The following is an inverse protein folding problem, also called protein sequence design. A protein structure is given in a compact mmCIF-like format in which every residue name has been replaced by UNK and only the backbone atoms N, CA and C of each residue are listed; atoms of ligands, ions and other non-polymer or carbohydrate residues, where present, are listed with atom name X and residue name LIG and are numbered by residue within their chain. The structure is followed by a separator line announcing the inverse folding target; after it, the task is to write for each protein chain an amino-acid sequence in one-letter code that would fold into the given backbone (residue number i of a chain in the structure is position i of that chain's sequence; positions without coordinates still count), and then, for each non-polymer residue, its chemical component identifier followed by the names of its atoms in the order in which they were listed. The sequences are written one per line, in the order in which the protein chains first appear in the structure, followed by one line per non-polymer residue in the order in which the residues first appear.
data_IF_624164663434
#
_entry.id   IF_624164663434
#
_cell.length_a   1.000
_cell.length_b   1.000
_cell.length_c   1.000
_cell.angle_alpha   90.00
_cell.angle_beta   90.00
_cell.angle_gamma   90.00
#
_symmetry.space_group_name_H-M   'P 1'
#
loop_
_entity.id
_entity.type
_entity.pdbx_description
1 polymer ?
#
# COMPACT_ATOMS: atom_id res chain seq x y z
N UNK A 1 -15.90 23.03 -13.57
CA UNK A 1 -14.51 21.88 -14.57
C UNK A 1 -13.20 21.90 -13.96
N UNK A 2 -12.73 20.90 -13.66
CA UNK A 2 -11.79 20.76 -13.19
C UNK A 2 -10.30 20.83 -14.19
N UNK A 3 -9.02 21.52 -13.88
CA UNK A 3 -8.50 21.83 -15.03
C UNK A 3 -7.32 20.51 -14.73
N UNK A 4 -7.07 20.00 -15.67
CA UNK A 4 -6.32 18.73 -16.09
C UNK A 4 -4.80 19.64 -16.07
N UNK A 5 -4.32 20.44 -16.53
CA UNK A 5 -3.34 20.64 -17.10
C UNK A 5 -2.63 21.53 -15.84
N UNK A 6 -3.13 21.57 -14.28
CA UNK A 6 -2.35 22.07 -13.30
C UNK A 6 -2.25 20.30 -12.29
N UNK A 7 -2.38 19.40 -13.16
CA UNK A 7 -2.53 18.21 -12.00
C UNK A 7 -1.46 17.70 -11.38
N UNK A 8 -0.75 17.63 -10.54
CA UNK A 8 -0.05 16.94 -9.56
C UNK A 8 0.09 15.65 -9.41
N UNK A 9 0.94 15.04 -9.60
CA UNK A 9 1.54 13.50 -9.78
C UNK A 9 2.16 13.27 -8.65
N UNK A 10 1.86 12.32 -8.02
CA UNK A 10 2.98 11.83 -7.33
C UNK A 10 4.18 11.36 -7.70
N UNK A 11 5.69 11.50 -6.50
CA UNK A 11 6.85 10.92 -6.93
C UNK A 11 7.43 10.03 -7.18
N UNK A 12 6.21 8.35 -7.42
CA UNK A 12 6.97 7.46 -7.90
C UNK A 12 7.30 7.48 -9.39
N UNK A 13 8.57 7.09 -9.04
CA UNK A 13 9.11 7.12 -10.67
C UNK A 13 8.58 6.39 -11.54
N UNK A 14 8.30 6.72 -13.07
CA UNK A 14 6.95 6.18 -14.20
C UNK A 14 5.50 5.33 -14.34
N UNK A 15 5.32 6.10 -12.71
CA UNK A 15 3.77 6.37 -12.38
C UNK A 15 3.06 6.94 -13.50
N UNK A 16 1.68 6.05 -13.84
CA UNK A 16 0.45 7.45 -14.70
C UNK A 16 -0.66 7.41 -14.03
N UNK A 17 -1.34 8.03 -14.11
CA UNK A 17 -2.17 8.59 -13.08
C UNK A 17 -3.38 8.49 -14.49
N UNK A 18 -4.97 8.24 -14.14
CA UNK A 18 -5.62 8.04 -14.51
C UNK A 18 -7.11 8.45 -13.61
N UNK A 19 -7.58 9.66 -14.52
CA UNK A 19 -8.58 10.54 -13.32
C UNK A 19 -9.99 10.02 -13.92
N UNK A 20 -10.69 8.97 -13.41
CA UNK A 20 -12.17 9.31 -13.70
C UNK A 20 -12.89 9.59 -12.66
N UNK A 21 -14.64 9.83 -13.32
CA UNK A 21 -15.68 10.17 -12.22
C UNK A 21 -15.56 10.19 -10.97
N UNK A 22 -15.37 8.57 -11.07
CA UNK A 22 -15.63 8.08 -9.57
C UNK A 22 -14.33 8.84 -8.56
N UNK A 23 -13.01 9.28 -9.01
CA UNK A 23 -11.94 9.87 -8.31
C UNK A 23 -12.84 11.29 -8.46
N UNK A 24 -12.81 12.13 -8.95
CA UNK A 24 -13.71 13.35 -8.91
C UNK A 24 -14.74 13.61 -7.94
N UNK A 25 -15.82 12.70 -7.70
CA UNK A 25 -16.50 12.54 -6.54
C UNK A 25 -16.10 12.27 -5.69
N UNK A 26 -15.37 11.49 -4.97
CA UNK A 26 -14.93 10.87 -3.36
C UNK A 26 -13.86 12.38 -3.67
N UNK A 27 -12.66 13.02 -4.38
CA UNK A 27 -12.35 13.81 -4.03
C UNK A 27 -13.37 15.24 -4.08
N UNK A 28 -14.66 15.18 -4.44
CA UNK A 28 -15.19 16.87 -3.95
C UNK A 28 -15.60 16.46 -2.75
N UNK A 29 -15.94 15.48 -2.47
CA UNK A 29 -16.75 15.17 -1.24
C UNK A 29 -15.81 15.20 0.12
N UNK A 30 -14.54 14.67 0.13
CA UNK A 30 -13.40 14.74 0.98
C UNK A 30 -12.87 16.03 0.74
N UNK A 31 -12.38 16.71 0.23
CA UNK A 31 -11.60 17.83 -0.21
C UNK A 31 -12.41 19.39 0.80
N UNK A 32 -13.81 19.43 0.85
CA UNK A 32 -14.39 20.56 1.63
C UNK A 32 -13.98 20.20 2.99
N UNK A 33 -14.33 18.39 3.28
CA UNK A 33 -13.96 18.19 4.99
C UNK A 33 -12.60 18.65 5.55
N UNK A 34 -11.62 18.25 4.38
CA UNK A 34 -9.99 18.52 4.90
C UNK A 34 -9.86 19.60 5.04
N UNK A 35 -10.12 20.37 4.12
CA UNK A 35 -9.97 21.74 3.99
C UNK A 35 -10.61 22.66 5.41
N UNK A 36 -11.57 22.29 6.01
CA UNK A 36 -12.14 22.34 6.94
C UNK A 36 -11.51 22.05 8.08
N UNK A 37 -10.97 20.79 8.50
CA UNK A 37 -10.05 20.44 9.23
C UNK A 37 -8.48 20.62 9.32
N UNK A 38 -8.06 21.11 8.50
CA UNK A 38 -6.71 21.79 7.83
C UNK A 38 -6.94 22.81 8.19
N UNK A 39 -7.70 24.17 8.23
CA UNK A 39 -8.10 25.56 8.29
C UNK A 39 -8.42 25.12 10.56
N UNK A 40 -9.07 24.51 10.68
CA UNK A 40 -9.43 24.43 12.16
C UNK A 40 -8.27 23.42 13.03
N UNK A 41 -7.35 23.60 12.49
CA UNK A 41 -6.24 22.55 13.44
C UNK A 41 -5.45 23.38 13.99
N UNK A 42 -5.07 24.90 13.17
CA UNK A 42 -3.81 25.78 13.27
C UNK A 42 -2.94 25.53 13.13
N UNK A 43 -2.48 24.26 12.42
CA UNK A 43 -0.69 23.80 12.32
C UNK A 43 -0.61 24.40 10.56
N UNK A 44 0.95 24.92 11.10
CA UNK A 44 1.79 25.18 9.63
C UNK A 44 1.89 24.57 8.55
N UNK A 45 2.15 22.69 9.18
CA UNK A 45 2.57 21.71 8.15
C UNK A 45 1.65 20.56 8.15
N UNK A 46 0.85 20.01 7.27
CA UNK A 46 -0.07 18.72 7.43
C UNK A 46 0.27 17.94 7.03
N UNK A 47 0.18 16.78 7.61
CA UNK A 47 0.22 15.09 6.86
C UNK A 47 -0.88 14.68 6.68
N UNK A 48 -1.38 14.31 5.43
CA UNK A 48 -2.51 13.69 4.85
C UNK A 48 -2.17 12.17 4.77
N UNK A 49 -2.63 11.30 5.21
CA UNK A 49 -2.66 10.43 4.28
C UNK A 49 -4.02 9.34 3.31
N UNK A 50 -3.52 9.10 1.91
CA UNK A 50 -4.64 8.65 1.38
C UNK A 50 -4.74 7.36 1.12
N UNK A 51 -5.30 6.22 2.13
CA UNK A 51 -4.79 4.80 1.75
C UNK A 51 -5.91 3.74 1.77
N UNK A 52 -5.81 2.80 1.20
CA UNK A 52 -6.43 1.58 0.61
C UNK A 52 -5.85 0.80 0.12
N UNK A 53 -6.87 0.15 -0.68
CA UNK A 53 -6.27 -1.82 -1.36
C UNK A 53 -6.20 -1.26 -2.69
N UNK A 54 -5.03 -2.17 -2.83
CA UNK A 54 -4.48 -2.06 -4.44
C UNK A 54 -5.31 -1.43 -5.34
N UNK A 55 -5.17 -0.55 -6.33
CA UNK A 55 -6.59 -0.10 -7.41
C UNK A 55 -7.35 0.73 -7.07
N UNK A 56 -7.85 1.07 -5.45
CA UNK A 56 -8.61 1.49 -5.54
C UNK A 56 -8.61 3.31 -5.53
N UNK A 57 -7.81 3.56 -6.39
CA UNK A 57 -7.43 4.67 -6.72
C UNK A 57 -6.80 5.99 -5.82
N UNK A 58 -5.48 5.71 -5.32
CA UNK A 58 -5.09 6.22 -4.28
C UNK A 58 -4.11 7.08 -4.62
N UNK A 59 -3.50 7.04 -5.59
CA UNK A 59 -2.62 8.05 -6.60
C UNK A 59 -3.44 8.92 -7.09
N UNK A 60 -4.52 8.86 -7.50
CA UNK A 60 -5.58 9.66 -8.11
C UNK A 60 -6.10 10.34 -7.55
N UNK A 61 -6.63 10.57 -6.26
CA UNK A 61 -7.10 11.25 -5.16
C UNK A 61 -5.49 11.73 -4.40
N UNK A 62 -4.98 11.22 -4.01
CA UNK A 62 -3.44 11.99 -4.03
C UNK A 62 -3.16 13.53 -4.49
N UNK A 63 -3.45 12.69 -5.72
CA UNK A 63 -2.83 14.16 -7.53
C UNK A 63 -4.09 15.26 -6.91
N UNK A 64 -5.54 14.38 -6.93
CA UNK A 64 -6.12 15.47 -6.72
C UNK A 64 -6.63 16.49 -5.77
N UNK A 65 -6.51 15.88 -4.31
CA UNK A 65 -6.33 16.41 -3.37
C UNK A 65 -4.98 17.68 -3.23
N UNK A 66 -3.94 17.59 -3.64
CA UNK A 66 -2.68 18.27 -3.61
C UNK A 66 -3.17 19.66 -4.36
N UNK A 67 -3.64 19.08 -5.26
CA UNK A 67 -4.22 20.30 -7.43
C UNK A 67 -5.57 21.18 -6.26
N UNK A 68 -6.30 20.52 -5.36
CA UNK A 68 -7.16 21.10 -4.86
C UNK A 68 -6.37 22.00 -3.50
N UNK A 69 -5.72 21.38 -2.91
CA UNK A 69 -4.97 22.52 -1.56
C UNK A 69 -4.30 24.00 -2.70
N UNK A 70 -3.31 23.00 -3.40
CA UNK A 70 -2.77 24.58 -4.49
C UNK A 70 -3.31 25.64 -5.13
N UNK A 71 -4.72 25.32 -5.33
CA UNK A 71 -5.61 26.18 -5.61
C UNK A 71 -6.21 26.88 -4.89
N UNK A 72 -6.28 26.92 -3.40
CA UNK A 72 -7.12 27.48 -2.12
C UNK A 72 -5.64 27.36 -1.34
N UNK A 73 -4.35 28.20 -1.97
CA UNK A 73 -3.23 28.38 -1.56
C UNK A 73 -2.45 28.06 -0.16
N UNK A 74 -2.88 26.80 -0.43
CA UNK A 74 -1.79 25.66 0.57
C UNK A 74 -0.98 24.63 -0.44
N UNK A 75 0.26 25.31 -0.06
CA UNK A 75 1.10 24.70 -1.08
C UNK A 75 1.04 23.45 -0.52
N UNK A 76 1.58 22.53 -1.72
CA UNK A 76 1.30 20.84 -1.28
C UNK A 76 2.12 19.71 -2.38
N UNK A 77 2.55 18.95 -1.35
CA UNK A 77 3.45 17.61 -2.39
C UNK A 77 2.95 16.61 -1.79
N UNK A 78 2.71 15.62 -2.92
CA UNK A 78 2.85 14.01 -2.94
C UNK A 78 3.76 13.19 -2.88
N UNK A 79 3.74 12.32 -1.83
CA UNK A 79 4.78 11.19 -1.60
C UNK A 79 4.41 9.70 -1.90
N UNK A 80 4.52 9.24 -2.67
CA UNK A 80 4.38 7.40 -2.47
C UNK A 80 5.03 7.05 -1.57
N UNK A 81 4.22 6.41 -0.91
CA UNK A 81 4.56 5.11 0.23
C UNK A 81 5.78 3.95 -0.44
N UNK A 82 5.10 3.97 -1.91
CA UNK A 82 5.76 2.83 -2.41
C UNK A 82 7.35 2.84 -2.69
N UNK A 83 7.76 3.82 -2.39
CA UNK A 83 9.48 4.22 -2.38
C UNK A 83 10.25 3.42 -0.94
N UNK A 84 9.24 2.92 -0.26
CA UNK A 84 10.17 2.74 0.90
C UNK A 84 10.03 1.58 1.34
N UNK A 85 9.90 0.42 0.90
CA UNK A 85 10.36 -1.03 1.00
C UNK A 85 11.66 -0.63 1.43
N UNK A 86 12.28 -1.91 1.85
CA UNK A 86 13.46 -2.27 1.60
C UNK A 86 14.41 -2.48 0.65
N UNK A 87 13.54 -3.24 0.02
CA UNK A 87 13.93 -4.09 -1.64
C UNK A 87 13.43 -3.14 -2.56
N UNK A 88 13.95 -3.13 -3.57
CA UNK A 88 13.57 -2.95 -5.04
C UNK A 88 11.83 -3.88 -5.08
N UNK A 89 11.09 -3.88 -5.88
CA UNK A 89 9.51 -4.67 -6.31
C UNK A 89 9.95 -6.06 -6.30
N UNK A 90 10.75 -6.46 -7.42
CA UNK A 90 10.93 -8.01 -8.08
C UNK A 90 12.29 -8.52 -6.69
N UNK A 91 12.52 -8.27 -6.08
CA UNK A 91 13.91 -8.48 -4.49
C UNK A 91 12.43 -8.79 -3.61
N UNK A 92 11.53 -7.42 -3.35
CA UNK A 92 10.78 -7.21 -2.31
C UNK A 92 9.25 -9.09 -2.33
N UNK A 93 9.06 -9.61 -3.54
CA UNK A 93 8.40 -10.19 -4.28
C UNK A 93 8.82 -11.27 -3.45
N UNK A 94 10.12 -11.67 -4.48
CA UNK A 94 10.86 -12.42 -3.68
C UNK A 94 11.00 -13.23 -2.29
N UNK A 95 11.59 -12.18 -1.58
CA UNK A 95 11.56 -12.09 -0.11
C UNK A 95 10.07 -12.60 0.41
N UNK A 96 8.77 -12.23 0.06
CA UNK A 96 7.98 -12.55 0.47
C UNK A 96 7.64 -14.08 0.10
N UNK A 97 7.77 -14.53 -1.56
CA UNK A 97 7.80 -16.08 -1.57
C UNK A 97 8.63 -16.68 -0.23
N UNK A 98 9.95 -16.69 -0.28
CA UNK A 98 10.47 -16.95 0.33
C UNK A 98 10.27 -16.70 2.31
N UNK A 99 9.64 -16.05 2.57
CA UNK A 99 8.94 -16.20 3.90
C UNK A 99 7.98 -16.99 3.99
N UNK A 100 7.24 -17.01 3.10
CA UNK A 100 5.82 -18.25 2.82
C UNK A 100 6.03 -19.52 2.82
N UNK A 101 7.57 -19.91 1.79
CA UNK A 101 7.64 -21.05 1.78
C UNK A 101 8.77 -21.46 2.83
N UNK A 102 9.68 -20.83 3.17
CA UNK A 102 10.22 -21.47 4.73
C UNK A 102 9.36 -21.18 5.65
N UNK A 103 8.22 -20.57 6.26
CA UNK A 103 7.28 -20.77 7.18
C UNK A 103 6.65 -22.39 7.40
N UNK A 104 6.54 -22.40 5.83
CA UNK A 104 5.76 -23.49 5.47
C UNK A 104 6.64 -24.60 5.38
N UNK A 105 7.97 -25.00 4.73
CA UNK A 105 8.71 -26.15 5.18
C UNK A 105 8.89 -26.38 6.42
N UNK A 106 9.28 -25.49 7.22
CA UNK A 106 9.21 -25.55 8.73
C UNK A 106 8.58 -25.95 9.30
N UNK A 107 7.18 -25.79 9.55
CA UNK A 107 6.28 -26.35 9.99
C UNK A 107 6.41 -28.30 9.32
N UNK A 108 6.38 -28.43 7.94
CA UNK A 108 6.11 -29.75 7.68
C UNK A 108 7.08 -30.57 8.40
N UNK A 109 8.43 -29.91 8.71
CA UNK A 109 9.78 -30.89 8.66
C UNK A 109 9.28 -31.20 10.38
N UNK A 110 8.64 -30.77 11.19
CA UNK A 110 8.38 -30.35 12.27
C UNK A 110 6.75 -31.77 12.60
N UNK A 111 6.55 -31.93 11.69
CA UNK A 111 5.20 -32.55 11.76
C UNK A 111 5.34 -34.14 11.66
N UNK A 112 4.94 -35.00 12.59
CA UNK A 112 4.29 -36.25 12.45
C UNK A 112 4.09 -36.92 11.84
N UNK A 113 5.26 -37.82 10.74
CA UNK A 113 4.91 -38.36 9.66
C UNK A 113 6.07 -38.26 8.45
N UNK A 114 6.36 -36.58 8.66
CA UNK A 114 7.02 -36.54 7.17
C UNK A 114 8.15 -37.37 6.58
N UNK A 115 8.50 -37.13 5.68
CA UNK A 115 8.63 -38.12 4.35
C UNK A 115 9.50 -37.58 3.34
N UNK A 116 9.82 -38.17 3.03
CA UNK A 116 10.33 -37.38 1.15
C UNK A 116 9.68 -37.22 0.22
N UNK A 117 8.53 -37.90 0.31
CA UNK A 117 7.41 -37.63 -0.67
C UNK A 117 6.64 -36.56 -0.64
N UNK A 118 6.73 -36.17 0.60
CA UNK A 118 6.13 -34.78 1.08
C UNK A 118 7.04 -33.89 -0.10
N UNK A 119 8.22 -33.45 0.33
CA UNK A 119 8.94 -32.93 -0.13
C UNK A 119 8.88 -32.69 -1.48
N UNK A 120 9.45 -34.08 -2.33
CA UNK A 120 8.72 -34.14 -3.51
C UNK A 120 7.29 -33.27 -4.40
N UNK A 121 6.43 -33.51 -3.58
CA UNK A 121 4.99 -32.69 -3.62
C UNK A 121 5.47 -31.19 -4.04
N UNK A 122 6.03 -31.13 -2.50
CA UNK A 122 6.48 -29.66 -2.43
C UNK A 122 6.79 -28.76 -3.45
N UNK A 123 8.11 -29.42 -4.22
CA UNK A 123 9.01 -29.56 -5.02
C UNK A 123 8.37 -29.08 -6.03
N UNK A 124 7.50 -29.97 -6.36
CA UNK A 124 6.92 -29.68 -7.92
C UNK A 124 5.95 -28.81 -7.81
N UNK A 125 5.36 -28.39 -6.94
CA UNK A 125 4.34 -27.39 -6.39
C UNK A 125 5.02 -25.93 -6.44
N UNK A 126 6.81 -25.64 -5.89
CA UNK A 126 7.16 -24.44 -6.52
C UNK A 126 7.68 -24.81 -7.90
N UNK A 127 7.98 -25.56 -8.56
CA UNK A 127 8.12 -25.17 -10.04
C UNK A 127 7.44 -24.85 -10.96
N UNK A 128 5.62 -25.38 -10.29
CA UNK A 128 4.88 -24.89 -11.15
C UNK A 128 3.68 -24.01 -10.45
N UNK A 129 4.51 -23.16 -9.25
CA UNK A 129 4.03 -22.11 -8.79
C UNK A 129 2.35 -21.93 -7.62
N UNK A 130 2.26 -23.53 -7.65
CA UNK A 130 1.05 -24.12 -7.27
C UNK A 130 1.25 -24.22 -5.66
N UNK A 131 2.24 -23.76 -4.98
CA UNK A 131 2.20 -23.74 -3.56
C UNK A 131 1.49 -23.18 -2.73
N UNK A 132 0.51 -22.49 -2.88
CA UNK A 132 0.02 -21.30 -2.47
C UNK A 132 -1.90 -21.73 -2.73
N UNK A 133 -2.16 -22.88 -4.03
CA UNK A 133 -3.04 -23.35 -4.39
C UNK A 133 -3.99 -23.88 -3.50
N UNK A 134 -5.24 -23.70 -3.01
CA UNK A 134 -6.09 -24.28 -2.11
C UNK A 134 -6.10 -25.84 -2.65
N UNK A 135 -6.33 -26.05 -3.93
CA UNK A 135 -6.56 -27.75 -4.18
C UNK A 135 -5.40 -28.12 -3.63
N UNK A 136 -4.23 -28.04 -3.43
CA UNK A 136 -3.27 -28.83 -2.43
C UNK A 136 -3.08 -29.05 -1.31
N UNK A 137 -4.20 -28.15 -0.53
CA UNK A 137 -4.36 -28.41 0.72
C UNK A 137 -5.57 -29.20 0.61
N UNK A 138 -6.67 -29.16 0.25
CA UNK A 138 -8.03 -30.36 -0.12
C UNK A 138 -6.85 -31.28 -0.49
N UNK A 139 -6.24 -31.82 -1.11
CA UNK A 139 -5.49 -33.16 -1.65
C UNK A 139 -4.80 -33.72 -0.53
N UNK A 140 -3.99 -32.94 -0.11
CA UNK A 140 -3.02 -33.48 0.81
C UNK A 140 -3.05 -32.54 2.46
N UNK A 141 -3.18 -32.99 3.64
CA UNK A 141 -3.21 -32.62 4.76
C UNK A 141 -2.08 -31.73 5.31
N UNK A 142 -0.53 -32.55 5.33
CA UNK A 142 0.75 -31.69 4.92
C UNK A 142 0.71 -30.39 4.26
N UNK A 143 0.04 -30.32 3.53
CA UNK A 143 0.12 -28.84 2.40
C UNK A 143 -0.93 -28.18 3.36
N UNK A 144 -1.72 -28.52 3.65
CA UNK A 144 -2.46 -27.46 4.97
C UNK A 144 -1.87 -26.76 6.30
N UNK A 145 -0.95 -27.74 6.70
CA UNK A 145 -0.24 -26.84 7.42
C UNK A 145 0.77 -26.11 7.26
N UNK A 146 1.57 -26.70 5.86
CA UNK A 146 2.56 -25.94 5.39
C UNK A 146 1.86 -24.28 4.95
N UNK A 147 0.55 -24.61 4.06
CA UNK A 147 0.30 -23.18 3.79
C UNK A 147 0.02 -22.48 4.79
N UNK A 148 -1.10 -22.57 6.26
CA UNK A 148 -1.35 -22.20 7.40
C UNK A 148 -0.39 -21.42 7.50
N UNK A 149 1.21 -22.69 8.10
CA UNK A 149 2.16 -22.28 8.37
C UNK A 149 3.18 -20.72 7.67
N UNK A 150 2.81 -20.56 6.24
CA UNK A 150 3.60 -20.34 5.12
C UNK A 150 2.72 -18.91 5.57
N UNK A 151 1.26 -18.84 5.82
CA UNK A 151 0.70 -17.11 5.38
C UNK A 151 1.10 -16.48 7.23
N UNK A 152 0.89 -17.36 7.95
CA UNK A 152 1.56 -17.28 9.28
C UNK A 152 2.62 -16.12 9.38
N UNK A 153 3.87 -17.05 8.76
CA UNK A 153 4.98 -16.62 8.44
C UNK A 153 5.49 -15.37 7.81
N UNK A 154 4.09 -15.34 6.61
CA UNK A 154 4.47 -13.96 5.48
C UNK A 154 3.74 -13.12 6.27
N UNK A 155 2.53 -13.35 7.15
CA UNK A 155 1.33 -12.04 7.66
C UNK A 155 2.47 -11.31 8.85
N UNK A 156 4.13 -12.00 9.66
CA UNK A 156 4.52 -11.16 10.25
C UNK A 156 5.53 -10.25 9.70
N UNK A 157 5.56 -10.78 8.67
CA UNK A 157 6.76 -9.84 7.56
C UNK A 157 5.65 -8.55 6.87
N UNK A 158 4.70 -9.20 5.98
CA UNK A 158 4.09 -8.39 5.34
C UNK A 158 3.12 -7.36 6.33
N UNK A 159 3.64 -5.77 6.01
CA UNK A 159 3.15 -4.51 6.23
C UNK A 159 3.82 -4.32 7.68
N UNK A 160 4.84 -4.73 7.61
CA UNK A 160 5.60 -4.57 8.97
C UNK A 160 7.21 -3.77 9.06
N UNK A 161 7.22 -3.41 9.56
CA UNK A 161 8.64 -2.65 9.38
C UNK A 161 10.09 -3.81 9.47
N UNK A 162 9.47 -5.03 8.96
CA UNK A 162 10.46 -6.15 8.46
C UNK A 162 10.47 -5.69 7.05
N UNK A 163 9.80 -5.44 6.57
CA UNK A 163 9.42 -5.36 4.90
C UNK A 163 9.55 -3.95 4.95
N UNK A 164 9.34 -2.75 5.66
CA UNK A 164 9.00 -1.59 5.25
C UNK A 164 9.95 -0.42 6.02
N UNK A 165 10.56 0.62 5.87
CA UNK A 165 11.57 1.47 6.46
C UNK A 165 10.39 2.45 6.62
N UNK A 166 9.76 2.29 7.72
CA UNK A 166 8.50 3.41 8.33
C UNK A 166 9.57 4.25 9.04
N UNK A 167 10.56 3.96 9.19
CA UNK A 167 11.55 4.77 10.36
C UNK A 167 12.10 6.02 8.82
N UNK A 168 12.46 5.64 8.20
CA UNK A 168 12.53 6.58 6.82
C UNK A 168 11.54 7.96 7.07
N UNK A 169 10.16 7.38 6.55
CA UNK A 169 9.35 7.56 6.04
C UNK A 169 9.08 8.90 7.50
N UNK A 170 8.77 8.08 8.78
CA UNK A 170 9.17 9.06 10.03
C UNK A 170 9.85 10.21 10.27
N UNK A 171 10.90 9.45 9.63
CA UNK A 171 11.86 10.97 9.70
C UNK A 171 11.90 12.03 8.88
N UNK A 172 11.32 11.68 7.75
CA UNK A 172 10.81 12.47 6.58
C UNK A 172 9.72 13.49 7.02
N UNK A 173 8.80 13.21 7.63
CA UNK A 173 7.28 13.67 8.29
C UNK A 173 7.76 14.69 9.35
N UNK A 174 8.94 14.02 9.98
CA UNK A 174 9.37 14.80 11.28
C UNK A 174 10.21 16.36 10.54
N UNK A 175 10.68 16.02 9.64
CA UNK A 175 11.06 17.20 8.89
C UNK A 175 10.72 17.75 8.60
N UNK A 176 9.67 17.62 8.24
CA UNK A 176 8.28 18.24 6.95
C UNK A 176 7.38 19.38 8.52
N UNK A 177 7.25 19.00 9.30
CA UNK A 177 6.27 19.15 10.47
C UNK A 177 7.75 19.91 11.11
N UNK A 178 8.71 19.95 11.29
CA UNK A 178 9.82 20.86 11.84
C UNK A 178 9.90 22.13 10.70
N UNK A 179 9.61 22.30 9.80
CA UNK A 179 9.57 23.12 8.61
C UNK A 179 11.15 23.03 7.49
N UNK A 180 11.97 22.31 7.66
CA UNK A 180 12.39 21.76 7.05
C UNK A 180 12.48 22.32 5.43
N UNK A 181 13.34 22.82 4.48
CA UNK A 181 13.36 23.59 3.57
C UNK A 181 13.51 22.87 2.47
N UNK A 182 14.51 21.73 2.56
CA UNK A 182 15.24 20.84 2.14
C UNK A 182 14.92 19.18 2.31
N UNK A 183 14.28 18.40 2.00
CA UNK A 183 14.11 17.24 2.77
C UNK A 183 15.15 16.66 1.63
N UNK A 184 15.34 15.36 1.80
CA UNK A 184 15.93 14.25 0.83
C UNK A 184 14.75 12.97 0.94
N UNK A 185 14.37 12.43 -0.22
CA UNK A 185 13.55 11.66 -0.29
C UNK A 185 14.11 10.72 -1.48
N UNK A 186 13.39 9.16 -0.62
CA UNK A 186 14.47 8.16 -1.93
C UNK A 186 13.88 7.87 -3.24
N UNK A 187 13.78 7.63 -4.09
CA UNK A 187 13.62 7.11 -5.15
C UNK A 187 13.78 5.36 -5.52
N UNK A 188 12.73 4.59 -5.83
CA UNK A 188 12.85 3.69 -6.36
C UNK A 188 12.34 3.07 -7.40
N UNK A 189 13.15 2.23 -8.67
CA UNK A 189 12.43 2.12 -9.37
C UNK A 189 12.56 0.51 -9.52
N UNK A 190 12.78 -0.07 -10.98
CA UNK A 190 12.91 -1.09 -10.73
C UNK A 190 13.68 -2.22 -10.30
N UNK A 191 15.10 -1.57 -11.05
CA UNK A 191 16.52 -2.04 -10.97
C UNK A 191 17.24 -1.20 -9.54
N UNK A 192 18.13 -2.09 -9.14
CA UNK A 192 19.21 -2.10 -8.22
C UNK A 192 19.54 -0.57 -8.24
N UNK A 193 20.24 -0.19 -9.61
CA UNK A 193 20.76 1.57 -10.20
C UNK A 193 19.78 2.31 -10.19
N UNK A 194 18.62 2.00 -9.79
CA UNK A 194 17.34 3.01 -9.42
C UNK A 194 17.16 3.44 -8.55
N UNK A 195 17.77 3.24 -7.65
CA UNK A 195 17.73 3.15 -6.50
C UNK A 195 18.50 4.64 -5.86
N UNK A 196 18.13 5.71 -5.28
CA UNK A 196 18.98 7.27 -5.28
C UNK A 196 18.22 7.85 -3.99
N UNK A 197 18.77 9.17 -3.76
CA UNK A 197 17.88 10.03 -2.97
C UNK A 197 17.93 11.30 -3.71
N UNK A 198 16.65 12.43 -3.75
CA UNK A 198 16.13 13.64 -4.23
C UNK A 198 16.51 14.71 -3.44
N UNK A 199 17.01 15.77 -3.21
CA UNK A 199 16.92 16.92 -2.23
C UNK A 199 15.26 17.67 -2.84
N UNK A 200 14.39 17.64 -2.15
CA UNK A 200 13.17 18.29 -2.91
C UNK A 200 13.26 19.39 -1.76
N UNK A 201 12.24 20.63 -2.77
CA UNK A 201 12.34 21.73 -2.29
C UNK A 201 10.81 21.94 -1.24
N UNK A 202 10.41 22.01 0.12
CA UNK A 202 9.60 22.36 1.04
C UNK A 202 9.34 23.78 1.57
N UNK A 203 10.04 24.79 0.88
CA UNK A 203 9.83 26.11 1.51
C UNK A 203 8.44 26.42 1.28
N UNK A 204 7.81 26.52 0.32
CA UNK A 204 6.59 26.94 0.15
C UNK A 204 5.34 25.75 0.27
N UNK A 205 5.84 24.76 0.66
CA UNK A 205 4.85 23.22 0.72
C UNK A 205 4.09 23.65 2.29
N UNK A 206 2.79 22.99 2.66
CA UNK A 206 2.18 23.24 3.77
C UNK A 206 1.92 22.08 3.75
N UNK A 207 1.03 21.23 2.86
CA UNK A 207 0.98 19.86 2.88
C UNK A 207 1.48 18.89 2.53
N UNK A 208 1.88 18.21 3.16
CA UNK A 208 1.93 16.85 2.64
C UNK A 208 0.91 15.44 2.50
N UNK A 209 1.22 15.18 1.45
CA UNK A 209 -0.38 14.34 1.06
C UNK A 209 0.68 12.63 0.65
N UNK A 210 0.62 11.79 1.53
CA UNK A 210 1.18 10.65 1.77
C UNK A 210 0.28 9.41 0.94
N UNK A 211 0.26 9.31 0.09
CA UNK A 211 -0.54 8.10 -1.19
C UNK A 211 0.27 6.96 -0.84
N UNK A 212 -0.47 5.76 -0.27
CA UNK A 212 0.27 4.23 0.24
C UNK A 212 -1.08 3.28 1.07
N UNK A 213 -0.99 2.58 0.54
CA UNK A 213 -1.42 0.81 1.13
C UNK A 213 -1.49 1.49 2.60
N UNK A 214 -0.13 1.29 3.38
CA UNK A 214 0.01 1.33 4.82
C UNK A 214 -0.14 3.03 5.58
N UNK A 215 -0.76 3.67 4.77
CA UNK A 215 -1.10 5.23 5.43
C UNK A 215 -1.42 5.79 6.59
N UNK A 216 -1.50 4.02 6.85
CA UNK A 216 -2.60 4.18 8.73
C UNK A 216 -2.54 2.87 9.66
N UNK A 217 -0.57 2.78 9.31
CA UNK A 217 -0.36 1.75 9.33
C UNK A 217 0.48 2.46 11.10
N UNK A 218 0.08 1.09 12.26
CA UNK A 218 0.45 1.88 13.27
C UNK A 218 2.01 2.02 13.75
N UNK A 219 2.74 1.79 12.84
CA UNK A 219 4.16 2.10 12.50
C UNK A 219 4.53 3.69 11.80
N UNK A 220 3.47 3.89 11.64
CA UNK A 220 3.29 5.22 10.73
C UNK A 220 3.23 6.51 11.65
N UNK A 221 3.84 7.08 11.63
CA UNK A 221 4.17 8.06 12.85
C UNK A 221 3.55 9.68 12.46
N UNK A 222 2.92 10.88 12.94
CA UNK A 222 2.89 11.98 12.99
C UNK A 222 1.66 12.38 11.31
N UNK A 223 1.02 11.34 11.23
CA UNK A 223 -0.10 11.37 10.01
C UNK A 223 -1.41 12.41 11.14
N UNK A 224 -1.79 13.69 10.26
CA UNK A 224 -2.87 14.14 10.87
C UNK A 224 -4.41 14.17 10.95
N UNK A 225 -4.34 13.70 9.48
CA UNK A 225 -6.05 13.68 9.00
C UNK A 225 -5.68 12.14 7.98
N UNK A 226 -5.50 10.61 8.17
CA UNK A 226 -5.77 9.72 7.27
C UNK A 226 -6.96 9.52 6.70
N UNK A 227 -7.34 9.25 5.29
CA UNK A 227 -8.42 9.23 4.63
C UNK A 227 -8.21 7.87 4.10
N UNK A 228 -9.45 6.81 4.06
CA UNK A 228 -9.67 5.57 4.08
C UNK A 228 -10.21 5.55 2.31
N UNK A 229 -9.39 5.12 1.27
CA UNK A 229 -10.68 4.28 0.34
C UNK A 229 -10.90 3.49 0.60
N UNK A 230 -12.63 3.05 1.38
CA UNK A 230 -13.15 1.98 1.13
C UNK A 230 -13.53 1.36 0.02
N UNK A 231 -13.14 0.00 -0.05
CA UNK A 231 -13.91 -0.77 -1.09
C UNK A 231 -14.65 -2.12 -0.28
N UNK A 232 -15.69 -2.49 -0.85
CA UNK A 232 -16.23 -3.68 -0.56
C UNK A 232 -15.64 -4.68 -0.81
N UNK A 233 -15.78 -6.48 -0.10
CA UNK A 233 -15.46 -7.51 -0.60
C UNK A 233 -15.32 -7.79 -2.05
N UNK A 234 -16.70 -7.40 -2.40
CA UNK A 234 -16.89 -7.46 -4.07
C UNK A 234 -16.21 -6.84 -4.92
N UNK A 235 -16.13 -5.68 -4.83
CA UNK A 235 -15.47 -4.39 -5.37
C UNK A 235 -14.01 -4.79 -5.20
N UNK A 236 -13.18 -5.47 -4.33
CA UNK A 236 -11.78 -5.49 -4.12
C UNK A 236 -11.46 -7.51 -4.73
N UNK A 237 -12.95 -8.18 -5.36
CA UNK A 237 -12.88 -9.10 -6.36
C UNK A 237 -12.53 -8.61 -7.43
N UNK A 238 -13.61 -8.01 -7.97
CA UNK A 238 -13.66 -7.45 -9.30
C UNK A 238 -12.43 -6.74 -9.86
N UNK A 239 -11.81 -6.22 -8.90
CA UNK A 239 -10.28 -5.25 -9.10
C UNK A 239 -9.51 -6.65 -9.20
N UNK A 240 -9.52 -7.75 -8.87
CA UNK A 240 -9.08 -8.96 -8.66
C UNK A 240 -8.97 -9.15 -10.44
N UNK A 241 -10.55 -10.03 -10.47
CA UNK A 241 -10.51 -10.06 -11.79
C UNK A 241 -10.15 -9.43 -12.97
N UNK A 242 -10.24 -8.50 -13.11
CA UNK A 242 -9.69 -7.37 -14.02
C UNK A 242 -8.49 -7.23 -14.13
N UNK A 243 -7.30 -7.56 -13.01
CA UNK A 243 -6.11 -7.44 -13.23
C UNK A 243 -5.88 -8.40 -13.48
N UNK A 244 -6.42 -9.94 -13.19
CA UNK A 244 -5.77 -11.14 -14.06
C UNK A 244 -6.32 -11.46 -15.50
N UNK A 245 -7.11 -10.62 -15.85
CA UNK A 245 -7.39 -10.52 -17.44
C UNK A 245 -6.63 -9.75 -17.83
N UNK A 246 -6.14 -8.68 -17.31
CA UNK A 246 -5.13 -7.66 -18.32
C UNK A 246 -3.87 -8.20 -18.09
N UNK A 247 -3.44 -8.90 -17.31
CA UNK A 247 -1.97 -8.97 -17.21
C UNK A 247 -1.19 -10.40 -16.75
N UNK A 248 -2.46 -11.64 -16.45
CA UNK A 248 -1.71 -12.55 -16.27
C UNK A 248 -1.24 -13.10 -14.80
N UNK A 249 -1.03 -11.84 -14.02
CA UNK A 249 -0.63 -11.34 -13.02
C UNK A 249 -1.10 -12.24 -11.66
N UNK A 250 -2.25 -12.82 -11.53
CA UNK A 250 -3.13 -13.20 -10.37
C UNK A 250 -2.77 -15.21 -10.43
N UNK A 251 -1.52 -15.06 -9.63
CA UNK A 251 -1.46 -16.37 -8.61
C UNK A 251 -1.71 -16.91 -7.62
N UNK A 252 -2.21 -17.80 -7.23
CA UNK A 252 -2.65 -18.57 -5.53
C UNK A 252 -1.81 -17.51 -4.32
N UNK A 253 -0.26 -17.42 -5.00
CA UNK A 253 0.29 -16.74 -3.56
C UNK A 253 0.27 -15.43 -3.52
N UNK A 254 0.05 -14.79 -5.01
CA UNK A 254 -0.78 -12.94 -4.66
C UNK A 254 -1.85 -13.09 -4.16
N UNK A 255 -2.74 -14.20 -4.50
CA UNK A 255 -4.02 -14.05 -3.48
C UNK A 255 -3.79 -14.14 -2.39
N UNK A 256 -2.84 -14.71 -1.60
CA UNK A 256 -2.60 -14.60 -0.07
C UNK A 256 -1.97 -13.56 0.45
N UNK A 257 -1.01 -13.01 -0.83
CA UNK A 257 -0.45 -11.54 -0.45
C UNK A 257 -1.78 -10.60 -0.07
N UNK A 258 -2.85 -10.16 -0.89
CA UNK A 258 -3.51 -9.14 -0.66
C UNK A 258 -4.60 -9.65 -0.01
N UNK A 259 -5.44 -10.84 0.35
CA UNK A 259 -6.13 -11.33 1.17
C UNK A 259 -5.01 -10.63 3.17
N UNK A 260 -4.03 -11.29 2.93
CA UNK A 260 -3.41 -10.61 4.45
C UNK A 260 -3.30 -8.53 4.05
N UNK A 261 -2.95 -8.08 2.90
CA UNK A 261 -2.93 -6.44 3.16
C UNK A 261 -4.74 -6.45 3.40
N UNK A 262 -5.82 -6.97 2.77
CA UNK A 262 -6.91 -6.27 3.08
C UNK A 262 -6.76 -6.55 4.53
N UNK A 263 -6.98 -7.42 5.23
CA UNK A 263 -7.28 -7.91 6.73
C UNK A 263 -6.51 -7.00 7.70
N UNK A 264 -5.09 -6.46 7.23
CA UNK A 264 -4.06 -5.46 7.98
C UNK A 264 -4.85 -3.93 7.67
N UNK A 265 -5.21 -3.84 6.36
CA UNK A 265 -6.33 -2.36 6.10
C UNK A 265 -7.41 -2.33 7.19
N UNK A 266 -8.15 -3.36 6.78
CA UNK A 266 -9.29 -3.53 8.16
C UNK A 266 -9.26 -3.03 9.24
N UNK A 267 -8.06 -3.63 9.80
CA UNK A 267 -7.64 -3.72 11.31
C UNK A 267 -7.80 -1.80 11.79
N UNK A 268 -6.78 -1.15 10.73
CA UNK A 268 -6.73 -0.32 10.51
C UNK A 268 -7.43 0.98 9.68
N UNK A 269 -9.06 0.43 9.87
CA UNK A 269 -9.83 1.67 9.28
C UNK A 269 -10.65 2.21 10.09
N UNK A 270 -10.42 1.81 11.97
CA UNK A 270 -11.21 2.74 12.85
C UNK A 270 -10.97 3.59 13.13
N UNK A 271 -9.23 3.78 12.95
CA UNK A 271 -9.05 5.15 13.17
C UNK A 271 -8.64 6.48 11.86
N UNK A 272 -9.11 5.84 10.74
CA UNK A 272 -9.35 6.98 9.60
C UNK A 272 -10.31 8.32 10.30
N UNK A 273 -9.50 9.31 9.86
CA UNK A 273 -10.42 10.48 9.94
C UNK A 273 -11.66 10.53 9.12
N UNK A 274 -11.81 10.05 7.83
CA UNK A 274 -12.78 10.13 6.82
C UNK A 274 -12.55 8.72 6.00
N UNK A 275 -13.62 8.10 5.82
CA UNK A 275 -13.78 6.97 5.21
C UNK A 275 -14.99 7.63 4.30
N UNK A 276 -14.37 6.48 2.62
CA UNK A 276 -14.98 7.18 1.73
C UNK A 276 -15.29 6.30 0.71
N UNK A 277 -16.26 6.27 0.48
CA UNK A 277 -16.69 4.45 -0.19
C UNK A 277 -16.47 5.12 -1.86
N UNK A 278 -16.94 3.90 -2.86
CA UNK A 278 -16.70 3.75 -4.71
C UNK A 278 -17.74 5.28 -4.87
N UNK A 279 -18.59 5.66 -4.76
CA UNK A 279 -19.11 5.82 -5.32
C UNK A 279 -19.44 7.73 -4.41
N UNK A 280 -18.37 7.97 -3.71
CA UNK A 280 -18.10 9.17 -2.87
C UNK A 280 -18.86 9.86 -1.76
N UNK A 281 -19.74 8.40 -1.21
CA UNK A 281 -20.41 8.11 -0.18
C UNK A 281 -19.55 8.33 1.02
N UNK A 282 -19.59 8.94 2.24
CA UNK A 282 -19.21 8.86 3.41
C UNK A 282 -19.58 7.39 4.11
N UNK A 283 -18.76 6.91 4.76
CA UNK A 283 -19.00 5.92 5.76
C UNK A 283 -18.75 5.95 7.09
N UNK A 284 -19.71 5.91 7.59
CA UNK A 284 -19.47 6.54 9.15
C UNK A 284 -19.46 5.47 9.77
#
# INVERSE_FOLDING_TARGET
MFDYSKLITGDMPGDKIQIGDSHIKRSDTVFPILLKKVKASGKTKIVISVYGGSGVGKSEIGSLLATRFRSNGYGAYVLSGDNYPYRIPAENDRERENRFRYGGLSAIAESDGFCSDWMDIVHDAWLSGADADPELAEKYEFMRDYQEAGKTALSAFLCTPEEIDFGLVNRIIKKFKHGEKQISLKRMGRAPEELYFESVDFSSTKILIIEWTHGNNSALEGVDFPVFLYSTPEQTLEHRISRARDKGVDSPFTSIVLEIEQQKLNEQAQTASITIGKDGELIV
#
